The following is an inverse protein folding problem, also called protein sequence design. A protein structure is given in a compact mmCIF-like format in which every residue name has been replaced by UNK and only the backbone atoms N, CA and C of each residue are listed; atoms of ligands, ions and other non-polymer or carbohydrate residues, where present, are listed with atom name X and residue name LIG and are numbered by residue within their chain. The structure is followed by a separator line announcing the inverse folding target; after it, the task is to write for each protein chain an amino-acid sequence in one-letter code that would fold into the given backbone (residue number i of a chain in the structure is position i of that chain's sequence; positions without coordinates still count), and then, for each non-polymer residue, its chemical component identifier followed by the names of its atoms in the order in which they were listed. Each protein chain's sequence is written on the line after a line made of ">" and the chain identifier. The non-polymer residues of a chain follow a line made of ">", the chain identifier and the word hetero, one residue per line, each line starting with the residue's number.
data_IF_036939363430
#
_entry.id   IF_036939363430
#
_cell.length_a   1.000
_cell.length_b   1.000
_cell.length_c   1.000
_cell.angle_alpha   90.00
_cell.angle_beta   90.00
_cell.angle_gamma   90.00
#
_symmetry.space_group_name_H-M   'P 1'
#
loop_
_entity.id
_entity.type
_entity.pdbx_description
1 polymer ?
#
# COMPACT_ATOMS: atom_id res chain seq x y z
N UNK A 1 0.92 12.46 -1.07
CA UNK A 1 0.03 11.70 -0.25
C UNK A 1 -0.99 12.46 0.55
N UNK A 2 -2.42 12.48 0.83
CA UNK A 2 -3.56 13.05 1.22
C UNK A 2 -3.52 12.95 3.12
N UNK A 3 -4.09 13.44 3.57
CA UNK A 3 -4.39 13.43 5.15
C UNK A 3 -5.20 12.33 5.90
N UNK A 4 -4.89 11.72 7.10
CA UNK A 4 -5.69 10.83 7.76
C UNK A 4 -5.10 9.27 6.97
N UNK A 5 -4.04 9.30 5.98
CA UNK A 5 -3.42 8.03 5.90
C UNK A 5 -2.47 7.74 6.75
N UNK A 6 -2.11 6.14 6.58
CA UNK A 6 -1.32 5.19 7.78
C UNK A 6 -0.27 4.52 7.25
N UNK A 7 1.05 4.58 6.99
CA UNK A 7 1.58 3.67 6.41
C UNK A 7 2.15 3.26 7.46
N UNK A 8 2.36 1.66 7.69
CA UNK A 8 3.14 0.83 8.93
C UNK A 8 3.88 -0.28 8.07
N UNK A 9 5.29 -0.39 8.93
CA UNK A 9 6.14 -1.32 8.33
C UNK A 9 6.09 -2.65 9.38
N UNK A 10 5.13 -2.79 10.41
CA UNK A 10 5.68 -3.28 11.37
C UNK A 10 3.93 -3.47 11.96
N UNK A 11 3.27 -4.60 12.44
CA UNK A 11 1.91 -4.93 13.36
C UNK A 11 2.04 -4.80 14.74
N UNK A 12 2.79 -3.76 14.91
CA UNK A 12 3.37 -3.49 16.36
C UNK A 12 4.01 -4.71 17.80
N UNK A 13 2.89 -5.56 17.34
CA UNK A 13 2.70 -6.84 18.03
C UNK A 13 3.33 -8.50 17.52
N UNK A 14 4.67 -8.94 18.04
CA UNK A 14 4.10 -10.56 17.64
C UNK A 14 3.41 -11.52 17.08
N UNK A 15 3.10 -11.90 16.65
CA UNK A 15 2.27 -13.46 16.46
C UNK A 15 3.13 -14.50 15.72
N UNK A 16 2.88 -15.49 16.63
CA UNK A 16 3.43 -16.81 16.97
C UNK A 16 2.42 -17.93 16.62
N UNK A 17 3.00 -18.55 15.54
CA UNK A 17 2.56 -19.80 15.23
C UNK A 17 3.05 -20.96 15.03
N UNK A 18 2.89 -22.12 16.08
CA UNK A 18 3.68 -23.45 16.45
C UNK A 18 4.91 -22.74 17.46
N UNK A 19 5.55 -21.68 17.72
CA UNK A 19 6.55 -21.19 18.51
C UNK A 19 7.22 -20.12 17.68
N UNK A 20 6.85 -20.00 16.32
CA UNK A 20 7.32 -18.98 15.22
C UNK A 20 6.67 -17.96 14.97
N UNK A 21 7.37 -17.16 15.21
CA UNK A 21 7.21 -15.79 14.75
C UNK A 21 6.53 -15.37 13.04
N UNK A 22 5.85 -15.60 12.47
CA UNK A 22 5.12 -15.40 11.67
C UNK A 22 5.09 -14.17 10.90
N UNK A 23 4.90 -13.44 12.09
CA UNK A 23 4.59 -11.10 10.60
C UNK A 23 6.37 -10.71 11.58
N UNK A 24 6.98 -11.27 11.12
CA UNK A 24 8.46 -10.41 10.85
C UNK A 24 7.60 -8.93 10.14
N UNK A 25 8.88 -7.39 10.62
CA UNK A 25 8.28 -6.35 10.11
C UNK A 25 9.17 -6.89 8.49
N UNK A 26 8.33 -5.71 7.78
CA UNK A 26 8.56 -5.37 6.41
C UNK A 26 8.56 -4.12 5.57
N UNK A 27 9.54 -3.87 5.08
CA UNK A 27 10.02 -2.69 4.43
C UNK A 27 8.84 -2.36 3.35
N UNK A 28 8.08 -1.28 3.41
CA UNK A 28 7.10 -0.14 2.54
C UNK A 28 8.03 0.35 1.09
N UNK A 29 7.67 0.25 0.01
CA UNK A 29 8.54 0.45 -1.00
C UNK A 29 7.29 1.37 -1.71
N UNK A 30 7.46 2.68 -2.04
CA UNK A 30 6.46 3.60 -2.84
C UNK A 30 7.54 4.47 -3.70
N UNK A 31 7.41 4.01 -4.70
CA UNK A 31 8.58 4.72 -5.85
C UNK A 31 7.80 6.37 -5.81
N UNK A 32 8.62 7.19 -6.92
CA UNK A 32 7.78 8.19 -6.78
C UNK A 32 6.60 8.72 -7.52
N UNK A 33 6.34 9.80 -7.71
CA UNK A 33 5.04 10.55 -8.57
C UNK A 33 4.00 9.11 -7.71
N UNK A 34 3.70 9.00 -6.55
CA UNK A 34 2.66 7.78 -6.44
C UNK A 34 1.34 9.26 -5.49
N UNK A 35 0.37 8.76 -5.44
CA UNK A 35 -0.77 9.84 -5.06
C UNK A 35 -1.55 8.85 -3.86
N UNK A 36 -1.75 9.02 -2.65
CA UNK A 36 -2.26 8.32 -1.76
C UNK A 36 -3.58 9.21 -0.79
N UNK A 37 -4.71 8.16 -1.55
CA UNK A 37 -6.03 9.13 -1.40
C UNK A 37 -6.07 9.41 0.81
N UNK A 38 -6.69 10.20 0.52
CA UNK A 38 -7.04 10.67 2.31
C UNK A 38 -7.58 8.68 2.64
N UNK A 39 -7.22 8.76 4.28
CA UNK A 39 -7.68 7.77 4.94
C UNK A 39 -7.06 6.34 4.62
N UNK A 40 -6.18 5.91 3.71
CA UNK A 40 -5.79 4.84 2.91
C UNK A 40 -4.77 4.53 4.08
N UNK A 41 -4.89 3.03 4.33
CA UNK A 41 -3.30 2.53 5.27
C UNK A 41 -2.80 1.43 3.64
N UNK A 42 -1.40 1.92 4.19
CA UNK A 42 -0.52 1.17 3.55
C UNK A 42 0.08 0.09 4.92
N UNK A 43 0.14 -1.19 4.50
CA UNK A 43 0.55 -2.16 5.42
C UNK A 43 2.07 -2.42 5.11
N UNK A 44 2.97 -3.28 5.96
CA UNK A 44 4.22 -3.64 5.54
C UNK A 44 4.02 -4.46 4.32
N UNK A 45 5.59 -4.49 3.82
CA UNK A 45 5.58 -5.29 2.86
C UNK A 45 5.16 -5.06 1.10
N UNK A 46 4.38 -3.43 1.66
CA UNK A 46 3.81 -3.22 0.50
C UNK A 46 4.77 -2.55 -0.65
N UNK A 47 4.87 -2.88 -2.29
CA UNK A 47 4.99 -2.04 -3.04
C UNK A 47 4.40 -1.39 -4.18
N UNK A 48 4.71 0.15 -4.03
CA UNK A 48 3.50 0.53 -5.01
C UNK A 48 5.00 1.68 -6.01
N UNK A 49 4.75 1.28 -7.11
CA UNK A 49 5.31 1.59 -8.59
C UNK A 49 5.12 2.96 -9.08
N UNK A 50 5.87 3.53 -9.51
CA UNK A 50 5.49 4.73 -9.92
C UNK A 50 4.59 5.44 -10.48
N UNK A 51 3.82 6.10 -10.27
CA UNK A 51 2.59 6.90 -11.26
C UNK A 51 1.39 6.45 -10.84
N UNK A 52 1.47 5.53 -9.89
CA UNK A 52 0.27 5.17 -9.16
C UNK A 52 -0.83 6.04 -8.30
N UNK A 53 -1.83 5.47 -8.40
CA UNK A 53 -2.95 6.22 -7.42
C UNK A 53 -3.74 5.19 -6.31
N UNK A 54 -3.89 6.03 -5.11
CA UNK A 54 -4.16 4.90 -3.91
C UNK A 54 -5.48 5.63 -4.08
N UNK A 55 -6.41 5.04 -4.33
CA UNK A 55 -8.14 5.29 -3.96
C UNK A 55 -8.55 5.18 -2.06
N UNK A 56 -9.19 6.49 -1.71
CA UNK A 56 -9.03 6.75 -0.66
C UNK A 56 -9.58 5.82 0.12
N UNK A 57 -9.76 5.39 1.81
CA UNK A 57 -10.26 4.92 2.13
C UNK A 57 -9.98 3.25 1.61
N UNK A 58 -8.21 3.08 1.08
CA UNK A 58 -7.92 1.73 0.95
C UNK A 58 -6.79 1.28 1.60
N UNK A 59 -6.68 -0.33 2.36
CA UNK A 59 -5.96 -1.17 2.75
C UNK A 59 -4.76 -1.81 1.76
N UNK A 60 -3.91 -0.96 1.73
CA UNK A 60 -2.90 -1.67 0.51
C UNK A 60 -2.18 -2.78 1.52
N UNK A 61 -2.03 -3.77 0.93
CA UNK A 61 -0.96 -4.80 0.91
C UNK A 61 -0.42 -5.38 -0.39
N UNK A 62 0.82 -6.32 -0.09
CA UNK A 62 1.24 -6.44 -0.93
C UNK A 62 1.63 -6.16 -1.84
N UNK A 63 2.39 -6.63 -2.90
CA UNK A 63 3.43 -6.24 -4.21
C UNK A 63 2.56 -6.09 -5.68
N UNK A 64 2.58 -4.59 -5.52
CA UNK A 64 1.54 -4.06 -6.83
C UNK A 64 2.90 -3.78 -8.23
N UNK A 65 3.03 -4.39 -9.25
CA UNK A 65 4.12 -4.72 -9.92
C UNK A 65 3.88 -3.43 -11.08
N UNK A 66 2.71 -3.03 -11.45
CA UNK A 66 2.58 -2.19 -12.75
C UNK A 66 2.69 -0.74 -12.48
N UNK A 67 3.39 -0.07 -12.81
CA UNK A 67 3.45 1.38 -12.83
C UNK A 67 1.62 1.78 -13.73
N UNK A 68 1.81 3.11 -13.02
CA UNK A 68 0.40 4.15 -13.43
C UNK A 68 -0.64 3.56 -13.47
N UNK A 69 -0.90 3.13 -12.41
CA UNK A 69 -2.37 2.27 -12.20
C UNK A 69 -3.15 3.06 -11.41
N UNK A 70 -4.29 2.76 -11.16
CA UNK A 70 -5.16 2.63 -9.84
C UNK A 70 -5.45 1.55 -8.81
N UNK A 71 -5.07 1.87 -7.51
CA UNK A 71 -4.96 0.31 -6.69
C UNK A 71 -6.12 1.28 -5.38
N UNK A 72 -6.99 0.27 -5.63
CA UNK A 72 -8.09 0.56 -4.65
C UNK A 72 -9.14 -0.65 -4.22
N UNK A 73 -9.56 -0.51 -2.73
CA UNK A 73 -10.65 -1.58 -1.97
C UNK A 73 -9.56 -1.98 -0.88
N UNK A 74 -10.52 -2.59 -0.08
CA UNK A 74 -10.26 -3.72 1.15
C UNK A 74 -10.28 -5.55 0.99
N UNK A 75 -9.54 -6.00 0.47
CA UNK A 75 -8.28 -5.68 0.40
C UNK A 75 -7.64 -5.03 -1.20
N UNK A 76 -6.64 -3.91 -1.04
CA UNK A 76 -6.90 -3.31 -2.16
C UNK A 76 -6.01 -3.78 -3.81
N UNK A 77 -6.92 -3.33 -4.74
CA UNK A 77 -6.44 -4.08 -5.77
C UNK A 77 -6.28 -3.11 -7.01
N UNK A 78 -5.64 -3.67 -7.94
CA UNK A 78 -5.34 -2.76 -9.62
C UNK A 78 -6.71 -2.78 -9.98
N UNK A 79 -7.46 -1.63 -10.24
CA UNK A 79 -9.30 -1.34 -10.58
C UNK A 79 -8.59 -0.61 -12.01
N UNK A 80 -7.57 -0.22 -12.25
CA UNK A 80 -7.63 0.87 -13.58
C UNK A 80 -6.47 0.67 -14.18
N UNK A 81 -5.54 0.72 -15.20
CA UNK A 81 -4.38 0.56 -16.14
C UNK A 81 -4.25 1.80 -16.64
N UNK A 82 -3.04 1.83 -17.37
CA UNK A 82 -2.67 2.72 -17.97
C UNK A 82 -3.23 4.44 -17.94
N UNK A 83 -3.03 5.07 -16.68
CA UNK A 83 -3.42 5.96 -16.38
C UNK A 83 -2.44 7.12 -16.19
N UNK A 84 -2.93 8.40 -16.00
CA UNK A 84 -1.32 9.10 -15.81
C UNK A 84 -2.50 10.45 -14.69
N UNK A 85 -2.21 11.27 -13.91
CA UNK A 85 -2.88 11.59 -13.03
C UNK A 85 -1.94 13.30 -12.82
N UNK A 86 -2.16 14.17 -12.21
CA UNK A 86 -1.42 15.60 -12.15
C UNK A 86 -2.24 16.05 -10.97
N UNK A 87 -1.43 17.11 -9.89
CA UNK A 87 -2.09 17.97 -8.79
C UNK A 87 -3.18 18.60 -9.46
#
# INVERSE_FOLDING_TARGET
>A
MSWQCLVMDTDWHSIYFDGTKVNEDMAIDIEDNVWVGCRSTILKGAVIHKGCVIGANSNVVGVFTENNCIIAGNPARIVKKHITWEK
#
